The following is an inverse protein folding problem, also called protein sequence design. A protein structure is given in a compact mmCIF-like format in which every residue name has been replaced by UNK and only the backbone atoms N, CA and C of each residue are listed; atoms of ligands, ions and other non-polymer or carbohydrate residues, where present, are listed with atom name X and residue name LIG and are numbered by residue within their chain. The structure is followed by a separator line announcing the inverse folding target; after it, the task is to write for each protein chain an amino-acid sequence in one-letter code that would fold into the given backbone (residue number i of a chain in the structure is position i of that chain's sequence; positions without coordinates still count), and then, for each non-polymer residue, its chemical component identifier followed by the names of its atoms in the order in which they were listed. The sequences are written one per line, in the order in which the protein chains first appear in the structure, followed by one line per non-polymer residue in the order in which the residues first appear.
data_IF_159841748326
#
_entry.id   IF_159841748326
#
_cell.length_a   1.000
_cell.length_b   1.000
_cell.length_c   1.000
_cell.angle_alpha   90.00
_cell.angle_beta   90.00
_cell.angle_gamma   90.00
#
_symmetry.space_group_name_H-M   'P 1'
#
loop_
_entity.id
_entity.type
_entity.pdbx_description
1 polymer ?
#
# COMPACT_ATOMS: atom_id res chain seq x y z
N UNK A 1 -11.58 61.08 -3.85
CA UNK A 1 -12.30 59.57 -3.08
C UNK A 1 -12.15 58.75 -4.54
N UNK A 2 -11.24 57.58 -4.60
CA UNK A 2 -11.45 57.06 -5.44
C UNK A 2 -12.25 55.57 -5.07
N UNK A 3 -13.17 55.49 -5.44
CA UNK A 3 -14.17 54.52 -5.54
C UNK A 3 -13.87 53.19 -5.70
N UNK A 4 -12.72 52.21 -4.45
CA UNK A 4 -12.34 50.99 -5.18
C UNK A 4 -13.58 50.29 -5.62
N UNK A 5 -13.37 49.58 -6.80
CA UNK A 5 -13.90 48.76 -7.53
C UNK A 5 -14.68 47.38 -6.66
N UNK A 6 -15.56 47.23 -5.98
CA UNK A 6 -15.96 46.29 -5.22
C UNK A 6 -15.79 45.13 -6.37
N UNK A 7 -15.06 44.05 -5.69
CA UNK A 7 -14.48 42.66 -5.99
C UNK A 7 -15.41 42.09 -6.57
N UNK A 8 -15.59 41.53 -7.89
CA UNK A 8 -16.62 40.94 -8.22
C UNK A 8 -17.15 39.58 -7.28
N UNK A 9 -15.88 38.96 -7.27
CA UNK A 9 -15.84 37.78 -6.32
C UNK A 9 -16.62 37.64 -4.68
N UNK A 10 -16.07 39.31 -4.20
CA UNK A 10 -16.83 39.28 -2.96
C UNK A 10 -18.39 39.48 -3.42
N UNK A 11 -18.53 40.18 -4.25
CA UNK A 11 -20.11 39.70 -4.30
C UNK A 11 -20.70 38.85 -3.96
N UNK A 12 -20.12 37.64 -4.15
CA UNK A 12 -20.94 36.71 -3.57
C UNK A 12 -21.38 35.93 -2.35
N UNK A 13 -22.55 35.28 -2.05
CA UNK A 13 -23.35 35.11 -0.61
C UNK A 13 -21.99 33.77 0.13
N UNK A 14 -22.24 33.89 1.21
CA UNK A 14 -21.08 33.21 2.20
C UNK A 14 -21.09 31.82 1.91
N UNK A 15 -22.02 31.29 1.82
CA UNK A 15 -22.10 29.79 0.90
C UNK A 15 -21.38 29.69 -0.28
N UNK A 16 -21.43 30.24 -1.19
CA UNK A 16 -20.99 30.01 -2.09
C UNK A 16 -19.32 30.21 -2.40
N UNK A 17 -18.93 31.58 -1.46
CA UNK A 17 -17.17 31.61 -0.62
C UNK A 17 -16.54 30.18 -0.09
N UNK A 18 -17.69 30.22 0.82
CA UNK A 18 -17.35 28.57 1.49
C UNK A 18 -17.08 27.88 0.64
N UNK A 19 -17.96 27.52 -0.47
CA UNK A 19 -17.86 26.42 -1.12
C UNK A 19 -16.28 26.52 -2.18
N UNK A 20 -16.14 27.92 -2.90
CA UNK A 20 -15.06 27.87 -3.60
C UNK A 20 -13.95 27.65 -2.85
N UNK A 21 -13.78 28.21 -1.52
CA UNK A 21 -11.96 27.90 -0.40
C UNK A 21 -12.39 26.33 0.08
N UNK A 22 -13.06 25.81 -0.01
CA UNK A 22 -13.43 23.98 -0.20
C UNK A 22 -12.58 23.42 -0.66
N UNK A 23 -12.40 23.90 -2.01
CA UNK A 23 -11.35 23.59 -2.84
C UNK A 23 -9.79 23.67 -2.78
N UNK A 24 -9.53 24.57 -1.96
CA UNK A 24 -8.39 25.41 -1.46
C UNK A 24 -7.86 24.70 -0.52
N UNK A 25 -6.61 24.44 -0.65
CA UNK A 25 -5.62 24.06 0.90
C UNK A 25 -5.82 25.56 1.89
N UNK A 26 -5.77 24.84 2.83
CA UNK A 26 -5.20 25.86 4.25
C UNK A 26 -4.71 26.69 3.45
N UNK A 27 -3.64 26.80 3.25
CA UNK A 27 -2.50 28.20 2.71
C UNK A 27 -3.16 28.81 1.87
N UNK A 28 -3.58 28.11 0.65
CA UNK A 28 -4.59 29.24 -0.07
C UNK A 28 -5.70 29.82 0.40
N UNK A 29 -6.58 28.95 1.01
CA UNK A 29 -7.87 29.77 1.73
C UNK A 29 -7.44 30.68 2.85
N UNK A 30 -6.46 30.92 3.60
CA UNK A 30 -6.06 32.06 4.46
C UNK A 30 -5.31 32.87 3.58
N UNK A 31 -4.40 32.94 2.45
CA UNK A 31 -3.74 33.80 1.66
C UNK A 31 -5.16 34.59 0.93
N UNK A 32 -6.58 34.06 0.95
CA UNK A 32 -7.36 35.04 0.81
C UNK A 32 -8.15 35.87 1.48
N UNK A 33 -7.34 35.90 2.45
CA UNK A 33 -7.98 36.78 3.69
C UNK A 33 -7.29 38.20 3.60
N UNK A 34 -6.51 38.21 2.27
CA UNK A 34 -5.82 39.98 2.12
C UNK A 34 -6.70 40.49 1.15
N UNK A 35 -7.76 39.53 0.08
CA UNK A 35 -8.53 40.27 -1.15
C UNK A 35 -9.70 41.16 -0.21
N UNK A 36 -10.53 40.98 0.73
CA UNK A 36 -10.99 42.15 1.28
C UNK A 36 -11.73 41.51 3.05
N UNK A 37 -12.06 42.78 3.62
CA UNK A 37 -12.54 42.69 4.88
C UNK A 37 -13.60 41.39 5.00
N UNK A 38 -14.39 41.04 4.12
CA UNK A 38 -15.11 40.35 3.74
C UNK A 38 -14.34 38.82 3.88
N UNK A 39 -13.78 38.47 3.17
CA UNK A 39 -12.69 37.24 3.33
C UNK A 39 -11.52 36.94 4.45
N UNK A 40 -11.96 38.15 5.35
CA UNK A 40 -10.45 38.26 6.12
C UNK A 40 -10.67 37.10 7.54
N UNK A 41 -12.06 35.89 7.50
CA UNK A 41 -12.36 35.10 8.58
C UNK A 41 -12.96 33.93 7.95
N UNK A 42 -12.90 33.99 6.11
CA UNK A 42 -13.79 32.75 5.84
C UNK A 42 -13.20 31.79 5.81
N UNK A 43 -12.17 31.94 5.60
CA UNK A 43 -10.98 29.89 6.02
C UNK A 43 -11.58 29.86 7.24
N UNK A 44 -11.82 30.26 8.50
CA UNK A 44 -12.47 29.67 9.19
C UNK A 44 -13.23 28.57 9.44
N UNK A 45 -14.11 28.53 8.38
CA UNK A 45 -15.46 27.69 7.54
C UNK A 45 -14.95 26.83 6.89
N UNK A 46 -13.91 26.33 6.97
CA UNK A 46 -13.64 25.19 6.06
C UNK A 46 -13.96 23.99 6.71
N UNK A 47 -13.87 22.86 6.23
CA UNK A 47 -14.42 21.69 7.08
C UNK A 47 -13.13 20.46 7.01
N UNK A 48 -11.75 21.28 5.60
CA UNK A 48 -11.02 20.71 5.45
C UNK A 48 -9.77 20.91 6.03
N UNK A 49 -8.66 20.76 7.34
CA UNK A 49 -7.83 21.15 7.49
C UNK A 49 -6.82 20.37 7.54
N UNK A 50 -5.45 20.32 6.43
CA UNK A 50 -4.67 19.60 6.34
C UNK A 50 -3.52 20.65 6.69
N UNK A 51 -2.23 20.14 6.94
CA UNK A 51 -1.20 20.99 6.63
C UNK A 51 -0.25 19.47 6.70
N UNK A 52 0.35 20.00 5.36
CA UNK A 52 1.39 18.86 4.80
C UNK A 52 2.87 19.27 4.54
N UNK A 53 3.98 18.73 4.36
CA UNK A 53 5.32 18.90 4.25
C UNK A 53 5.58 20.01 3.41
N UNK A 54 4.84 20.85 2.48
CA UNK A 54 5.14 21.73 2.23
C UNK A 54 4.66 23.29 2.79
N UNK A 55 4.17 22.59 3.45
CA UNK A 55 3.60 23.92 4.87
C UNK A 55 4.39 23.93 5.95
N UNK A 56 4.60 22.77 6.68
CA UNK A 56 5.73 22.15 7.42
C UNK A 56 7.15 22.97 7.05
N UNK A 57 7.55 22.69 5.74
CA UNK A 57 8.98 23.05 5.58
C UNK A 57 9.39 24.39 5.43
N UNK A 58 8.74 25.43 5.64
CA UNK A 58 8.74 26.68 5.82
C UNK A 58 8.29 27.25 7.67
N UNK A 59 8.62 26.01 8.56
CA UNK A 59 8.20 26.36 9.79
C UNK A 59 9.83 27.02 10.17
N UNK A 60 9.98 27.45 11.15
CA UNK A 60 11.59 28.14 11.38
C UNK A 60 10.69 28.10 13.53
N UNK A 61 12.46 27.66 14.32
CA UNK A 61 12.00 28.38 15.22
C UNK A 61 11.41 30.14 15.84
N UNK A 62 11.30 31.00 14.77
CA UNK A 62 11.26 31.80 14.58
C UNK A 62 9.10 32.15 14.44
N UNK A 63 9.14 30.72 14.23
CA UNK A 63 7.32 31.33 13.63
C UNK A 63 6.66 30.14 13.84
N UNK A 64 7.12 29.08 14.33
CA UNK A 64 6.74 27.92 14.95
C UNK A 64 5.26 28.50 16.09
N UNK A 65 6.03 29.15 17.26
CA UNK A 65 4.67 30.18 17.77
C UNK A 65 3.63 30.38 17.39
N UNK A 66 3.63 31.30 16.44
CA UNK A 66 2.93 32.06 15.64
C UNK A 66 1.75 30.95 14.82
N UNK A 67 2.28 30.08 13.94
CA UNK A 67 1.82 28.74 13.81
C UNK A 67 1.11 28.13 14.57
N UNK A 68 1.44 27.59 15.97
CA UNK A 68 0.41 27.10 16.70
C UNK A 68 -0.26 28.54 17.56
N UNK A 69 -0.46 29.18 17.56
CA UNK A 69 -1.01 30.27 17.95
C UNK A 69 -2.12 30.50 16.97
N UNK A 70 -1.84 30.28 15.80
CA UNK A 70 -2.58 30.40 14.38
C UNK A 70 -3.50 29.26 14.15
N UNK A 71 -3.17 27.81 14.48
CA UNK A 71 -4.15 26.43 14.83
C UNK A 71 -4.63 26.55 15.82
N UNK A 72 -4.05 27.12 17.17
CA UNK A 72 -5.18 26.95 18.00
C UNK A 72 -6.70 27.78 17.45
N UNK A 73 -6.31 29.17 17.79
CA UNK A 73 -7.69 29.98 16.97
C UNK A 73 -8.36 29.30 15.88
N UNK A 74 -7.73 28.80 14.59
CA UNK A 74 -8.48 28.24 14.15
C UNK A 74 -9.18 27.08 14.32
N UNK A 75 -8.78 26.17 15.47
CA UNK A 75 -9.95 25.38 15.94
C UNK A 75 -11.05 25.44 16.68
N UNK A 76 -10.77 26.97 17.67
CA UNK A 76 -11.22 27.15 18.82
C UNK A 76 -12.36 28.42 18.26
N UNK A 77 -12.04 28.66 17.12
CA UNK A 77 -13.09 29.72 16.66
C UNK A 77 -14.64 29.77 16.82
N UNK A 78 -15.11 30.77 17.10
CA UNK A 78 -16.97 30.17 17.79
C UNK A 78 -17.87 29.86 17.26
N UNK A 79 -18.20 29.91 15.78
CA UNK A 79 -18.76 29.81 14.84
C UNK A 79 -18.85 28.59 14.30
N UNK A 80 -18.45 27.16 15.23
CA UNK A 80 -17.13 25.80 14.57
C UNK A 80 -18.55 25.29 13.87
N UNK A 81 -18.11 25.23 12.35
CA UNK A 81 -18.31 23.66 11.69
C UNK A 81 -17.82 22.53 11.43
N UNK A 82 -18.81 21.50 11.77
CA UNK A 82 -18.32 20.36 11.27
C UNK A 82 -16.81 20.19 10.71
N UNK A 83 -15.98 19.59 11.26
CA UNK A 83 -14.78 18.97 10.33
C UNK A 83 -14.82 17.38 10.19
N UNK A 84 -14.96 17.67 8.68
CA UNK A 84 -14.43 16.76 7.80
C UNK A 84 -13.30 16.13 7.60
N UNK A 85 -11.98 16.36 7.65
CA UNK A 85 -10.70 16.21 8.30
C UNK A 85 -10.20 16.63 8.89
N UNK A 86 -9.09 16.88 9.75
CA UNK A 86 -7.86 17.42 10.13
C UNK A 86 -6.75 16.55 9.89
N UNK A 87 -5.33 17.11 9.45
CA UNK A 87 -4.69 16.27 8.82
C UNK A 87 -3.62 17.23 9.19
N UNK A 88 -2.05 16.71 9.83
CA UNK A 88 -0.93 17.35 10.08
C UNK A 88 0.18 16.46 9.41
N UNK A 89 0.70 16.24 8.55
CA UNK A 89 2.14 15.61 8.20
C UNK A 89 2.91 16.15 8.06
N UNK A 90 4.11 15.06 8.37
CA UNK A 90 5.97 15.62 7.80
C UNK A 90 6.66 16.53 9.07
N UNK A 91 6.15 16.53 10.23
CA UNK A 91 6.68 17.22 11.21
C UNK A 91 7.77 16.65 11.60
N UNK A 92 8.97 15.40 11.07
CA UNK A 92 10.00 14.65 11.26
C UNK A 92 11.16 15.81 11.84
N UNK A 93 10.83 16.95 10.60
CA UNK A 93 11.94 18.14 11.27
C UNK A 93 11.92 18.99 12.32
N UNK A 94 11.00 19.00 13.05
CA UNK A 94 10.35 19.73 14.03
C UNK A 94 10.15 19.27 15.43
N UNK A 95 9.91 17.97 15.74
CA UNK A 95 9.60 17.06 16.58
C UNK A 95 11.56 16.42 17.40
N UNK A 96 11.57 17.60 17.48
CA UNK A 96 13.61 16.97 18.33
C UNK A 96 13.19 17.08 19.82
N UNK A 97 14.15 16.52 20.31
CA UNK A 97 14.86 16.56 21.67
C UNK A 97 14.39 17.95 22.66
N UNK A 98 14.02 18.98 21.94
CA UNK A 98 14.35 20.65 22.12
C UNK A 98 12.47 21.02 21.94
N UNK A 99 12.22 20.68 20.66
CA UNK A 99 10.84 21.38 20.10
C UNK A 99 10.03 19.90 20.53
N UNK A 100 9.08 20.01 21.27
CA UNK A 100 8.14 19.14 21.90
C UNK A 100 6.71 19.44 21.39
N UNK A 101 6.05 19.22 19.74
CA UNK A 101 5.15 19.32 19.05
C UNK A 101 3.74 18.92 19.85
N UNK A 102 3.62 19.62 21.12
CA UNK A 102 2.42 18.73 21.29
C UNK A 102 0.97 19.14 21.11
N UNK A 103 0.27 18.38 20.12
CA UNK A 103 -0.95 18.46 19.49
C UNK A 103 -2.00 17.78 19.67
N UNK A 104 -2.06 17.33 21.15
CA UNK A 104 -3.09 16.77 21.97
C UNK A 104 -3.99 17.71 22.02
N UNK A 105 -4.36 18.43 22.16
CA UNK A 105 -4.92 20.00 22.16
C UNK A 105 -5.80 20.14 21.12
N UNK A 106 -4.95 20.05 19.75
CA UNK A 106 -5.57 20.10 18.49
C UNK A 106 -6.41 18.85 17.97
N UNK A 107 -6.39 17.69 18.28
CA UNK A 107 -6.96 16.41 17.83
C UNK A 107 -7.84 16.71 19.17
N UNK A 108 -8.11 17.00 20.02
CA UNK A 108 -9.06 17.12 21.18
C UNK A 108 -10.23 18.30 20.50
N UNK A 109 -9.39 19.05 19.99
CA UNK A 109 -10.45 20.26 19.46
C UNK A 109 -11.47 19.29 18.36
N UNK A 110 -10.46 18.66 17.12
CA UNK A 110 -10.83 18.64 16.03
C UNK A 110 -12.00 17.34 16.74
N UNK A 111 -11.71 16.21 17.41
CA UNK A 111 -12.99 15.38 18.17
C UNK A 111 -14.25 16.08 18.37
N UNK A 112 -13.96 17.06 18.92
CA UNK A 112 -15.30 17.60 19.37
C UNK A 112 -15.87 18.44 18.55
N UNK A 113 -15.06 18.95 17.53
CA UNK A 113 -15.81 19.16 16.30
C UNK A 113 -16.59 18.11 15.14
N UNK A 114 -16.69 17.00 15.82
CA UNK A 114 -17.41 15.83 14.86
C UNK A 114 -16.31 15.70 13.60
N UNK A 115 -14.78 15.74 13.88
CA UNK A 115 -14.37 15.10 12.75
C UNK A 115 -14.87 13.76 11.98
N UNK A 116 -14.37 13.33 10.48
CA UNK A 116 -14.59 12.38 10.04
C UNK A 116 -13.26 11.76 9.93
N UNK A 117 -12.64 12.40 9.29
CA UNK A 117 -10.65 12.02 8.84
C UNK A 117 -9.83 12.45 9.65
N UNK A 118 -8.81 11.65 10.70
CA UNK A 118 -7.75 12.21 11.17
C UNK A 118 -6.56 11.49 10.56
N UNK A 119 -5.56 12.34 9.77
CA UNK A 119 -4.56 11.73 8.96
C UNK A 119 -3.27 12.60 9.53
N UNK A 120 -2.38 11.96 10.59
CA UNK A 120 -1.55 12.36 11.39
C UNK A 120 -0.14 11.74 10.78
N UNK A 121 0.92 12.38 10.60
CA UNK A 121 2.39 11.84 10.55
C UNK A 121 3.90 12.30 11.24
N UNK A 122 3.68 12.23 12.25
CA UNK A 122 4.34 12.57 13.23
C UNK A 122 5.28 11.53 14.10
N UNK A 123 6.36 12.62 14.33
CA UNK A 123 7.42 11.76 15.40
C UNK A 123 6.93 11.35 16.72
N UNK A 124 7.38 10.47 17.38
CA UNK A 124 6.72 10.60 18.71
C UNK A 124 5.49 10.98 19.15
N UNK A 125 4.35 10.19 17.87
CA UNK A 125 2.87 10.36 17.98
C UNK A 125 2.20 9.70 19.73
N UNK A 126 3.05 8.61 19.53
CA UNK A 126 2.40 7.55 20.46
C UNK A 126 2.02 8.08 21.90
N UNK A 127 3.10 9.17 22.45
CA UNK A 127 2.83 9.69 23.43
C UNK A 127 1.89 10.55 24.07
N UNK A 128 1.55 11.27 22.65
CA UNK A 128 0.53 12.62 22.24
C UNK A 128 -1.09 12.15 22.09
N UNK A 129 -1.32 10.89 21.70
CA UNK A 129 -2.36 10.36 21.22
C UNK A 129 -3.63 10.13 22.51
N UNK A 130 -4.71 11.22 22.20
CA UNK A 130 -5.37 11.54 23.03
C UNK A 130 -6.41 10.01 23.56
N UNK A 131 -6.99 9.64 24.51
CA UNK A 131 -7.07 8.18 24.67
C UNK A 131 -9.04 8.85 24.18
N UNK A 132 -9.12 9.67 24.30
CA UNK A 132 -10.65 10.02 23.37
C UNK A 132 -10.63 9.95 21.82
N UNK A 133 -9.18 9.65 21.09
CA UNK A 133 -9.32 9.48 19.75
C UNK A 133 -10.03 8.27 19.35
N UNK A 134 -9.60 7.09 20.20
CA UNK A 134 -10.28 5.97 20.48
C UNK A 134 -11.69 5.34 20.79
N UNK A 135 -12.41 6.12 20.78
CA UNK A 135 -13.97 6.27 21.22
C UNK A 135 -14.44 7.30 20.81
N UNK A 136 -13.98 8.29 19.71
CA UNK A 136 -15.00 9.31 19.14
C UNK A 136 -15.35 8.61 17.83
N UNK A 137 -17.03 9.10 17.80
CA UNK A 137 -18.17 7.36 17.11
C UNK A 137 -18.07 8.67 15.67
N UNK A 138 -17.83 10.18 15.33
CA UNK A 138 -18.20 11.04 14.35
C UNK A 138 -16.85 9.99 13.26
N UNK A 139 -15.98 9.41 13.79
CA UNK A 139 -14.15 9.15 13.19
C UNK A 139 -14.93 7.76 11.91
N UNK A 140 -14.51 8.09 10.81
CA UNK A 140 -14.84 7.13 9.39
C UNK A 140 -13.17 6.76 9.19
N UNK A 141 -12.42 7.85 9.34
CA UNK A 141 -10.82 7.62 8.56
C UNK A 141 -9.71 7.94 9.79
N UNK A 142 -9.04 7.10 10.33
CA UNK A 142 -8.10 7.06 11.19
C UNK A 142 -6.97 6.54 10.12
N UNK A 143 -6.17 7.68 10.39
CA UNK A 143 -4.50 7.32 9.62
C UNK A 143 -3.34 8.10 10.47
N UNK A 144 -2.58 7.01 11.37
CA UNK A 144 -1.62 7.76 12.15
C UNK A 144 -0.31 6.52 11.63
N UNK A 145 0.76 7.85 11.44
CA UNK A 145 2.28 7.42 11.37
C UNK A 145 2.96 7.82 12.39
N UNK A 146 3.76 7.14 12.96
CA UNK A 146 4.13 7.23 14.56
C UNK A 146 5.97 6.74 14.52
N UNK A 147 6.87 7.54 13.58
CA UNK A 147 7.91 7.46 13.40
C UNK A 147 8.60 6.93 14.98
N UNK A 148 8.82 5.86 15.56
CA UNK A 148 9.95 5.57 16.79
C UNK A 148 9.25 5.45 18.03
N UNK A 149 7.92 5.65 17.95
CA UNK A 149 7.13 5.62 18.82
C UNK A 149 6.10 4.41 18.90
N UNK A 150 6.02 4.14 20.04
CA UNK A 150 4.30 3.10 20.63
C UNK A 150 3.19 3.36 20.44
N UNK A 151 1.83 3.16 20.00
CA UNK A 151 0.45 3.24 19.52
C UNK A 151 0.10 2.61 20.85
N UNK A 152 -0.42 3.34 22.30
CA UNK A 152 -0.96 2.55 22.87
C UNK A 152 -2.36 2.49 22.72
N UNK A 153 -2.96 1.82 22.48
CA UNK A 153 -4.26 1.22 22.52
C UNK A 153 -5.28 1.04 23.81
N UNK A 154 -6.17 1.97 24.14
CA UNK A 154 -6.96 1.54 25.26
C UNK A 154 -7.36 0.33 25.28
N UNK A 155 -7.79 -0.42 26.36
CA UNK A 155 -8.86 -1.60 26.08
C UNK A 155 -10.17 -1.22 26.02
N UNK A 156 -11.10 -0.35 26.12
CA UNK A 156 -11.68 0.42 26.10
C UNK A 156 -12.17 1.19 24.43
N UNK A 157 -11.21 1.04 23.36
CA UNK A 157 -11.45 1.37 22.35
C UNK A 157 -12.63 0.89 21.79
N UNK A 158 -13.29 1.72 20.79
CA UNK A 158 -14.37 1.78 20.24
C UNK A 158 -14.83 2.85 19.05
N UNK A 159 -14.56 2.57 17.68
CA UNK A 159 -14.72 3.43 17.44
C UNK A 159 -15.78 3.30 15.93
N UNK A 160 -17.13 3.18 16.33
CA UNK A 160 -18.07 2.64 16.07
C UNK A 160 -18.69 2.86 14.25
N UNK A 161 -17.89 3.70 13.84
CA UNK A 161 -18.57 4.22 12.47
C UNK A 161 -16.55 4.16 11.56
N UNK A 162 -15.84 3.52 12.06
CA UNK A 162 -14.50 3.96 11.44
C UNK A 162 -14.39 2.72 10.27
N UNK A 163 -14.32 2.77 9.01
CA UNK A 163 -13.88 2.13 7.79
C UNK A 163 -12.91 1.97 7.72
N UNK A 164 -12.20 2.95 7.69
CA UNK A 164 -10.48 2.89 7.36
C UNK A 164 -9.23 3.27 8.23
N UNK A 165 -8.80 2.22 8.39
CA UNK A 165 -7.48 2.31 9.46
C UNK A 165 -6.32 2.26 8.87
N UNK A 166 -5.26 3.16 8.74
CA UNK A 166 -3.85 3.39 8.61
C UNK A 166 -2.93 3.40 9.69
N UNK A 167 -2.31 2.48 10.20
CA UNK A 167 -0.95 2.51 11.05
C UNK A 167 0.07 2.47 10.20
N UNK A 168 1.15 3.55 10.40
CA UNK A 168 2.33 3.68 9.94
C UNK A 168 3.16 3.96 10.85
N UNK A 169 4.72 3.27 10.48
CA UNK A 169 6.42 3.07 11.07
C UNK A 169 6.40 3.07 12.69
N UNK A 170 5.14 2.49 13.13
CA UNK A 170 5.16 2.20 14.71
C UNK A 170 4.98 1.49 15.57
N UNK A 171 5.46 1.18 16.51
CA UNK A 171 5.73 -0.28 17.16
C UNK A 171 4.33 -0.50 18.15
N UNK A 172 3.61 -1.50 17.76
CA UNK A 172 2.51 -2.45 18.16
C UNK A 172 2.89 -3.19 19.19
N UNK A 173 2.28 -3.38 20.08
CA UNK A 173 2.66 -3.97 21.82
C UNK A 173 1.06 -5.48 21.70
N UNK A 174 1.27 -6.26 22.35
CA UNK A 174 0.33 -7.22 22.79
C UNK A 174 -0.80 -7.38 21.61
N UNK A 175 -2.25 -7.01 21.88
CA UNK A 175 -3.40 -7.47 21.69
C UNK A 175 -3.66 -6.13 20.89
N UNK A 176 -2.69 -5.10 20.78
CA UNK A 176 -3.38 -3.83 20.70
C UNK A 176 -3.92 -3.79 18.60
N UNK A 177 -3.66 -4.83 18.01
CA UNK A 177 -4.29 -4.92 16.60
C UNK A 177 -5.83 -5.82 16.89
N UNK A 178 -5.35 -6.55 17.22
CA UNK A 178 -6.78 -7.09 17.94
C UNK A 178 -7.85 -6.91 18.46
N UNK A 179 -7.74 -5.28 18.92
CA UNK A 179 -8.18 -4.89 20.06
C UNK A 179 -9.17 -3.81 18.95
N UNK A 180 -8.41 -3.20 17.86
CA UNK A 180 -8.54 -2.14 17.09
C UNK A 180 -9.60 -2.72 16.44
N UNK A 181 -9.43 -4.54 15.87
CA UNK A 181 -10.38 -4.89 14.80
C UNK A 181 -11.49 -5.53 15.59
N UNK A 182 -11.37 -5.82 16.66
CA UNK A 182 -12.48 -6.49 17.31
C UNK A 182 -13.59 -5.53 17.64
N UNK A 183 -13.34 -4.24 18.14
CA UNK A 183 -14.06 -2.93 18.48
C UNK A 183 -14.70 -2.14 17.49
N UNK A 184 -14.12 -2.26 16.01
CA UNK A 184 -14.00 -1.23 15.24
C UNK A 184 -15.18 -2.56 13.46
N UNK A 185 -16.47 -2.94 14.39
CA UNK A 185 -17.16 -3.80 13.39
C UNK A 185 -17.93 -3.58 12.14
N UNK A 186 -17.25 -2.02 11.74
CA UNK A 186 -17.42 -1.29 10.49
C UNK A 186 -15.88 -1.24 9.91
N UNK A 187 -15.27 -1.55 9.97
CA UNK A 187 -13.82 -1.55 9.26
C UNK A 187 -14.00 -2.53 8.32
N UNK A 188 -13.55 -1.45 6.91
CA UNK A 188 -13.23 -2.14 5.67
C UNK A 188 -12.12 -2.30 4.98
N UNK A 189 -10.90 -1.45 5.25
CA UNK A 189 -9.97 -1.22 4.64
C UNK A 189 -8.98 -1.25 6.00
N UNK A 190 -7.69 -2.06 6.33
CA UNK A 190 -6.52 -2.05 7.28
C UNK A 190 -5.44 -2.02 6.85
N UNK A 191 -4.87 -0.83 7.07
CA UNK A 191 -2.96 -0.96 6.76
C UNK A 191 -2.55 -0.77 7.06
N UNK A 192 -1.73 -1.92 7.72
CA UNK A 192 -0.23 -1.67 8.72
C UNK A 192 1.25 -1.66 7.92
N UNK A 193 1.37 -0.52 8.23
CA UNK A 193 2.84 -0.12 7.02
C UNK A 193 4.13 -0.06 8.18
N UNK A 194 5.34 -0.14 7.51
CA UNK A 194 6.52 -0.51 8.51
C UNK A 194 6.09 -0.29 9.89
N UNK A 195 5.46 -1.08 10.65
CA UNK A 195 5.27 -1.10 12.03
C UNK A 195 6.28 -2.11 12.21
N UNK A 196 6.51 -2.30 13.45
CA UNK A 196 7.14 -3.95 14.38
C UNK A 196 6.45 -4.10 15.31
N UNK A 197 6.07 -5.28 15.45
CA UNK A 197 5.69 -6.24 16.63
C UNK A 197 6.35 -6.59 17.46
N UNK A 198 6.30 -6.19 18.92
CA UNK A 198 7.13 -6.41 19.96
C UNK A 198 6.50 -7.03 21.24
N UNK A 199 7.61 -8.24 21.72
CA UNK A 199 6.98 -9.21 22.53
C UNK A 199 5.20 -10.20 22.01
N UNK A 200 5.25 -10.29 20.75
CA UNK A 200 4.00 -10.80 19.73
C UNK A 200 4.83 -12.37 19.24
N UNK A 201 3.72 -13.03 19.54
CA UNK A 201 3.99 -14.33 19.12
C UNK A 201 2.87 -15.00 17.84
N UNK A 202 1.73 -14.15 18.04
CA UNK A 202 0.50 -14.38 16.95
C UNK A 202 0.02 -12.90 17.02
N UNK A 203 0.14 -12.48 15.61
CA UNK A 203 -0.71 -11.55 14.78
C UNK A 203 -1.91 -11.81 14.80
N UNK A 204 -3.00 -11.88 14.67
CA UNK A 204 -4.02 -12.52 14.91
C UNK A 204 -5.16 -11.50 14.19
N UNK A 205 -6.00 -11.53 13.01
CA UNK A 205 -7.01 -10.46 12.06
C UNK A 205 -7.91 -11.50 11.86
N UNK A 206 -8.46 -11.08 12.43
CA UNK A 206 -9.88 -11.90 12.03
C UNK A 206 -11.17 -10.94 12.26
N UNK A 207 -11.84 -10.68 11.12
CA UNK A 207 -13.31 -9.66 10.36
C UNK A 207 -14.03 -9.91 9.22
N UNK A 208 -15.20 -10.03 9.60
CA UNK A 208 -16.01 -10.30 8.38
C UNK A 208 -16.25 -9.24 8.23
N UNK A 209 -16.00 -8.05 8.18
CA UNK A 209 -16.29 -6.63 7.16
C UNK A 209 -15.32 -6.25 6.52
N UNK A 210 -13.74 -6.45 6.64
CA UNK A 210 -12.77 -6.21 6.19
C UNK A 210 -12.43 -6.71 4.39
N UNK A 211 -12.20 -5.93 3.74
CA UNK A 211 -12.49 -6.01 2.14
C UNK A 211 -11.50 -5.84 1.62
N UNK A 212 -10.50 -4.93 2.15
CA UNK A 212 -9.25 -4.55 2.09
C UNK A 212 -8.03 -4.80 3.72
N UNK A 213 -6.84 -5.41 3.11
CA UNK A 213 -6.08 -5.72 3.95
C UNK A 213 -4.57 -5.38 3.41
N UNK A 214 -3.62 -4.15 3.87
CA UNK A 214 -2.20 -4.53 3.89
C UNK A 214 -1.27 -4.83 5.09
N UNK A 215 -0.56 -5.24 4.73
CA UNK A 215 0.50 -5.70 5.55
C UNK A 215 1.95 -5.70 4.64
N UNK A 216 2.19 -4.48 5.08
CA UNK A 216 4.02 -3.75 4.40
C UNK A 216 4.68 -3.33 5.09
N UNK A 217 5.75 -4.60 5.63
CA UNK A 217 6.53 -4.25 6.54
C UNK A 217 8.23 -4.10 5.93
N UNK A 218 9.30 -3.38 6.82
CA UNK A 218 10.20 -3.16 6.14
C UNK A 218 11.52 -4.39 6.44
N UNK A 219 12.00 -4.48 4.92
CA UNK A 219 12.69 -6.16 5.08
C UNK A 219 14.19 -5.46 5.36
N UNK A 220 14.36 -4.23 5.58
CA UNK A 220 15.64 -4.10 6.20
C UNK A 220 15.69 -4.14 7.50
N UNK A 221 15.13 -4.11 8.36
CA UNK A 221 14.73 -4.23 9.79
C UNK A 221 14.50 -5.58 10.01
N UNK A 222 15.04 -5.94 10.86
CA UNK A 222 15.38 -7.15 11.22
C UNK A 222 14.33 -7.43 12.69
N UNK A 223 13.00 -7.39 12.62
CA UNK A 223 11.87 -7.11 13.60
C UNK A 223 12.12 -8.75 13.89
N UNK A 224 11.16 -9.19 14.88
CA UNK A 224 11.12 -10.35 15.66
C UNK A 224 10.26 -11.01 14.20
N UNK A 225 10.66 -12.20 13.72
CA UNK A 225 9.61 -12.83 12.97
C UNK A 225 9.45 -14.49 13.26
N UNK A 226 9.39 -14.28 14.52
CA UNK A 226 9.07 -15.23 15.48
C UNK A 226 7.94 -15.14 15.73
N UNK A 227 6.74 -15.16 14.79
CA UNK A 227 5.01 -14.49 15.09
C UNK A 227 4.20 -15.45 13.96
N UNK A 228 3.16 -16.15 14.14
CA UNK A 228 2.54 -17.00 13.43
C UNK A 228 1.28 -15.49 13.31
N UNK A 229 1.34 -15.48 11.45
CA UNK A 229 0.19 -14.70 11.01
C UNK A 229 -1.18 -15.08 10.52
N UNK A 230 -2.28 -15.13 11.60
CA UNK A 230 -3.66 -15.31 11.47
C UNK A 230 -4.01 -15.14 10.99
N UNK A 231 -4.98 -15.12 9.47
CA UNK A 231 -6.27 -14.40 8.92
C UNK A 231 -7.56 -14.87 8.74
N UNK A 232 -8.73 -14.44 9.12
CA UNK A 232 -9.90 -15.11 9.11
C UNK A 232 -10.69 -14.33 8.73
N UNK A 233 -10.84 -13.82 7.37
CA UNK A 233 -11.52 -12.26 7.04
C UNK A 233 -12.44 -12.62 5.45
N UNK A 234 -13.87 -13.56 5.97
CA UNK A 234 -14.44 -13.94 4.81
C UNK A 234 -14.42 -13.25 3.84
N UNK A 235 -14.88 -12.07 3.72
CA UNK A 235 -15.16 -10.82 3.20
C UNK A 235 -14.11 -10.03 2.07
N UNK A 236 -12.70 -10.55 2.53
CA UNK A 236 -11.73 -9.88 2.03
C UNK A 236 -11.42 -10.27 0.87
N UNK A 237 -11.37 -9.05 -0.61
CA UNK A 237 -11.58 -8.93 -1.63
C UNK A 237 -9.69 -8.54 -1.97
N UNK A 238 -9.17 -7.99 -1.39
CA UNK A 238 -7.63 -7.17 -1.76
C UNK A 238 -6.81 -7.77 -0.40
N UNK A 239 -5.44 -8.80 -0.65
CA UNK A 239 -4.64 -8.76 0.41
C UNK A 239 -3.18 -8.28 0.00
N UNK A 240 -2.70 -7.35 0.17
CA UNK A 240 -0.98 -7.24 -0.54
C UNK A 240 -0.24 -7.51 1.45
N UNK A 241 0.64 -8.73 1.04
CA UNK A 241 1.59 -8.55 2.01
C UNK A 241 3.44 -8.56 1.90
N UNK A 242 3.84 -7.89 2.66
CA UNK A 242 5.02 -7.54 2.51
C UNK A 242 6.30 -8.06 3.45
N UNK A 243 6.86 -8.97 3.56
CA UNK A 243 7.58 -8.91 4.40
C UNK A 243 8.86 -10.35 4.31
N UNK A 244 9.54 -10.36 5.61
CA UNK A 244 10.79 -11.31 5.88
C UNK A 244 9.19 -12.97 6.04
N UNK A 245 9.77 -14.15 5.52
CA UNK A 245 9.02 -15.18 5.94
C UNK A 245 9.16 -15.34 6.99
N UNK A 246 7.76 -15.14 7.79
CA UNK A 246 7.70 -15.73 9.28
C UNK A 246 7.45 -16.78 9.78
N UNK A 247 7.21 -17.15 10.96
CA UNK A 247 7.57 -18.69 11.37
C UNK A 247 6.32 -19.21 11.11
N UNK A 248 4.95 -18.50 10.78
CA UNK A 248 3.85 -19.30 9.99
C UNK A 248 2.73 -18.60 9.68
N UNK A 249 2.26 -19.38 8.85
CA UNK A 249 1.11 -18.80 8.19
C UNK A 249 -0.50 -19.43 8.40
N UNK A 250 -1.26 -19.21 8.95
CA UNK A 250 -2.75 -19.64 9.06
C UNK A 250 -3.71 -18.70 8.49
N UNK A 251 -3.96 -18.93 7.22
CA UNK A 251 -4.76 -18.26 6.12
C UNK A 251 -6.04 -19.33 6.01
N UNK A 252 -7.20 -19.40 6.79
CA UNK A 252 -8.14 -20.52 7.17
C UNK A 252 -9.72 -19.98 5.69
N UNK A 253 -10.16 -18.42 6.19
CA UNK A 253 -11.26 -18.36 5.54
C UNK A 253 -11.36 -17.39 4.34
N UNK A 254 -10.66 -17.34 3.54
CA UNK A 254 -10.26 -16.00 2.11
C UNK A 254 -11.16 -16.28 0.71
N UNK A 255 -12.38 -16.41 1.10
CA UNK A 255 -13.36 -17.24 -0.40
C UNK A 255 -13.89 -15.87 -0.78
N UNK A 256 -13.65 -14.76 -0.31
CA UNK A 256 -13.65 -13.49 -1.35
C UNK A 256 -12.79 -13.38 -2.27
N UNK A 257 -11.09 -13.85 -1.53
CA UNK A 257 -10.23 -13.29 -2.09
C UNK A 257 -9.98 -13.14 -3.35
N UNK A 258 -10.53 -11.96 -4.38
CA UNK A 258 -9.57 -11.58 -5.60
C UNK A 258 -8.21 -11.29 -6.21
N UNK A 259 -8.14 -10.81 -5.11
CA UNK A 259 -6.58 -10.15 -5.55
C UNK A 259 -5.51 -10.01 -4.51
N UNK A 260 -4.48 -10.83 -4.98
CA UNK A 260 -2.92 -10.67 -3.88
C UNK A 260 -1.87 -10.36 -4.50
N UNK A 261 -1.34 -9.44 -3.38
CA UNK A 261 0.04 -9.10 -3.89
C UNK A 261 0.94 -9.28 -2.81
N UNK A 262 1.47 -10.02 -2.90
CA UNK A 262 3.01 -10.90 -2.17
C UNK A 262 3.89 -10.40 -2.64
N UNK A 263 4.75 -10.13 -1.29
CA UNK A 263 6.04 -9.68 -1.67
C UNK A 263 7.24 -10.24 -0.62
N UNK A 264 7.87 -11.50 -0.83
CA UNK A 264 8.22 -12.05 0.74
C UNK A 264 10.35 -12.89 0.15
N UNK A 265 11.04 -12.05 1.26
CA UNK A 265 12.10 -12.85 1.16
C UNK A 265 12.52 -13.84 1.95
N UNK A 266 13.49 -14.78 1.31
CA UNK A 266 14.46 -15.62 2.59
C UNK A 266 14.38 -14.98 3.71
N UNK A 267 14.22 -15.74 4.73
CA UNK A 267 14.78 -15.59 6.44
C UNK A 267 15.82 -16.63 6.84
N UNK A 268 16.09 -16.60 8.00
CA UNK A 268 17.25 -17.44 8.43
C UNK A 268 17.07 -18.63 9.06
N UNK A 269 15.33 -19.08 8.58
CA UNK A 269 14.70 -20.13 9.37
C UNK A 269 14.52 -21.33 8.83
N UNK A 270 14.84 -22.43 9.61
CA UNK A 270 15.06 -23.89 8.97
C UNK A 270 13.41 -23.91 7.65
N UNK A 271 12.39 -23.58 8.13
CA UNK A 271 11.01 -23.83 7.83
C UNK A 271 10.85 -22.97 7.11
N UNK A 272 11.52 -21.76 6.66
CA UNK A 272 11.47 -21.10 5.49
C UNK A 272 10.20 -21.41 4.30
N UNK A 273 10.78 -22.34 3.87
CA UNK A 273 9.78 -22.90 2.57
C UNK A 273 9.09 -23.57 2.56
N UNK A 274 8.34 -24.32 4.17
CA UNK A 274 7.15 -24.57 4.36
C UNK A 274 6.03 -23.33 4.74
N UNK A 275 6.82 -22.35 5.29
CA UNK A 275 5.79 -21.49 5.83
C UNK A 275 5.53 -20.66 4.91
N UNK A 276 6.45 -20.20 3.88
CA UNK A 276 5.79 -19.29 2.29
C UNK A 276 4.69 -20.58 1.48
N UNK A 277 5.25 -21.31 1.76
CA UNK A 277 3.93 -22.78 1.19
C UNK A 277 2.76 -22.32 1.57
N UNK A 278 2.74 -22.45 2.93
CA UNK A 278 0.96 -22.06 3.81
C UNK A 278 0.19 -20.63 3.46
N UNK A 279 1.27 -19.50 3.30
CA UNK A 279 0.69 -18.23 2.75
C UNK A 279 0.45 -18.42 1.27
N UNK A 280 1.02 -18.99 0.49
CA UNK A 280 0.66 -19.53 -0.76
C UNK A 280 -1.16 -20.54 -1.18
N UNK A 281 -0.80 -21.76 -0.08
CA UNK A 281 -1.85 -22.54 0.19
C UNK A 281 -3.12 -21.65 0.34
N UNK A 282 -2.79 -20.25 1.25
CA UNK A 282 -4.09 -19.83 2.01
C UNK A 282 -4.55 -18.89 0.63
N UNK A 283 -3.77 -18.45 0.04
CA UNK A 283 -4.35 -17.84 -1.24
C UNK A 283 -4.52 -18.03 -2.45
N UNK A 284 -4.69 -19.09 -2.73
CA UNK A 284 -4.79 -20.15 -3.55
C UNK A 284 -6.04 -20.07 -4.37
N UNK A 285 -7.35 -19.46 -3.71
CA UNK A 285 -8.72 -19.58 -4.50
C UNK A 285 -8.29 -17.69 -5.33
N UNK A 286 -7.47 -17.06 -5.62
CA UNK A 286 -7.15 -15.63 -5.88
C UNK A 286 -7.49 -15.67 -7.76
N UNK A 287 -7.82 -14.57 -8.30
CA UNK A 287 -8.12 -14.26 -9.91
C UNK A 287 -6.92 -14.19 -10.23
N UNK A 288 -6.13 -12.80 -9.57
CA UNK A 288 -4.59 -12.16 -9.78
C UNK A 288 -3.87 -11.98 -8.67
N UNK A 289 -2.65 -12.40 -8.98
CA UNK A 289 -1.63 -12.47 -7.67
C UNK A 289 -0.55 -12.25 -8.77
N UNK A 290 -0.26 -11.46 -7.59
CA UNK A 290 1.63 -10.45 -8.32
C UNK A 290 2.56 -10.86 -7.24
N UNK A 291 3.46 -11.54 -7.48
CA UNK A 291 4.17 -12.50 -6.71
C UNK A 291 5.43 -11.95 -6.64
N UNK A 292 6.16 -11.35 -5.36
CA UNK A 292 7.83 -10.97 -5.85
C UNK A 292 8.42 -12.02 -4.45
N UNK A 293 9.24 -12.78 -5.03
CA UNK A 293 10.12 -14.07 -4.20
C UNK A 293 11.48 -13.81 -4.56
N UNK A 294 12.61 -14.32 -3.99
CA UNK A 294 13.52 -15.11 -3.99
C UNK A 294 13.01 -16.40 -4.80
N UNK A 295 14.43 -16.67 -5.62
CA UNK A 295 13.94 -17.80 -6.46
C UNK A 295 14.52 -19.22 -5.61
N UNK A 296 14.90 -18.45 -3.85
CA UNK A 296 15.59 -19.96 -3.35
C UNK A 296 14.23 -20.43 -2.38
N UNK A 297 13.31 -19.64 -2.42
CA UNK A 297 12.13 -19.91 -1.32
C UNK A 297 11.16 -21.01 -1.58
N UNK A 298 11.04 -22.02 -3.16
CA UNK A 298 9.97 -22.35 -3.52
C UNK A 298 10.78 -23.79 -4.20
N UNK A 299 11.94 -24.23 -4.06
CA UNK A 299 12.85 -25.27 -4.63
C UNK A 299 12.26 -26.52 -4.49
N UNK A 300 11.56 -26.68 -3.65
CA UNK A 300 11.66 -28.31 -3.30
C UNK A 300 9.96 -28.29 -2.73
N UNK A 301 9.17 -27.24 -2.76
CA UNK A 301 8.15 -27.01 -2.62
C UNK A 301 6.44 -27.61 -3.55
N UNK A 302 5.81 -28.54 -2.77
CA UNK A 302 4.53 -28.32 -3.42
C UNK A 302 3.56 -27.15 -4.02
N UNK A 303 3.47 -26.44 -4.84
CA UNK A 303 2.58 -25.66 -4.78
C UNK A 303 1.14 -25.79 -4.89
N UNK A 304 -0.12 -25.22 -4.21
CA UNK A 304 -1.34 -25.25 -4.53
C UNK A 304 -1.62 -25.02 -6.14
N UNK A 305 -2.62 -26.27 -6.29
CA UNK A 305 -3.54 -26.01 -7.67
C UNK A 305 -4.64 -24.46 -7.40
N UNK A 306 -4.24 -24.19 -8.48
CA UNK A 306 -4.56 -22.06 -8.72
C UNK A 306 -5.60 -22.42 -9.81
N UNK A 307 -7.14 -22.83 -9.22
CA UNK A 307 -8.33 -23.45 -10.24
C UNK A 307 -8.70 -21.95 -10.78
N UNK A 308 -9.23 -20.84 -10.09
CA UNK A 308 -9.42 -19.55 -10.58
C UNK A 308 -8.55 -18.52 -10.83
N UNK A 309 -6.87 -18.63 -11.08
CA UNK A 309 -6.07 -17.62 -11.63
C UNK A 309 -5.93 -17.42 -12.99
N UNK A 310 -6.35 -16.53 -13.14
CA UNK A 310 -6.17 -15.99 -14.69
C UNK A 310 -5.04 -14.65 -14.81
N UNK A 311 -4.52 -14.41 -14.11
CA UNK A 311 -4.09 -13.36 -13.97
C UNK A 311 -2.77 -13.44 -13.09
N UNK A 312 -1.68 -13.58 -13.77
CA UNK A 312 -0.19 -13.86 -13.10
C UNK A 312 0.80 -13.07 -13.23
N UNK A 313 1.07 -12.43 -12.18
CA UNK A 313 2.42 -11.35 -12.24
C UNK A 313 4.05 -11.64 -11.05
N UNK A 314 4.73 -12.14 -11.86
CA UNK A 314 5.76 -12.26 -10.72
C UNK A 314 7.19 -11.05 -11.50
N UNK A 315 7.59 -10.61 -10.23
CA UNK A 315 8.75 -9.86 -9.65
C UNK A 315 9.78 -10.52 -9.31
N UNK A 316 11.21 -10.62 -10.06
CA UNK A 316 11.79 -11.39 -9.35
C UNK A 316 13.17 -10.50 -9.36
N UNK A 317 14.55 -11.25 -8.54
CA UNK A 317 15.87 -10.68 -8.67
C UNK A 317 16.50 -11.16 -10.20
N UNK A 318 15.58 -12.33 -10.73
CA UNK A 318 16.03 -12.98 -12.29
C UNK A 318 16.28 -14.73 -11.84
N UNK A 319 17.04 -15.12 -12.56
CA UNK A 319 16.75 -16.54 -12.46
C UNK A 319 18.76 -16.80 -13.16
N UNK A 320 18.98 -17.76 -11.91
CA UNK A 320 20.73 -18.56 -12.57
C UNK A 320 20.29 -19.54 -12.58
N UNK A 321 19.41 -20.29 -13.32
CA UNK A 321 19.06 -21.20 -14.43
C UNK A 321 19.33 -22.87 -13.53
N UNK A 322 19.07 -22.54 -12.52
CA UNK A 322 18.83 -23.92 -11.13
C UNK A 322 17.13 -23.52 -10.91
N UNK A 323 16.62 -22.39 -11.48
CA UNK A 323 15.15 -22.48 -10.60
C UNK A 323 14.23 -22.76 -12.10
N UNK A 324 13.44 -24.14 -11.56
CA UNK A 324 12.30 -24.44 -11.96
C UNK A 324 11.06 -24.36 -11.43
N UNK A 325 10.73 -23.68 -10.41
CA UNK A 325 9.52 -23.41 -10.05
C UNK A 325 8.59 -22.63 -10.61
N UNK A 326 9.51 -21.95 -11.30
CA UNK A 326 8.53 -20.65 -12.25
C UNK A 326 7.25 -21.71 -13.10
N UNK A 327 7.77 -22.52 -13.96
CA UNK A 327 7.49 -23.67 -14.71
C UNK A 327 6.57 -24.38 -14.04
N UNK A 328 6.99 -24.96 -12.81
CA UNK A 328 6.32 -25.63 -11.81
C UNK A 328 4.70 -24.86 -10.99
N UNK A 329 4.80 -23.48 -10.94
CA UNK A 329 3.91 -22.80 -10.77
C UNK A 329 2.84 -23.03 -12.11
N UNK A 330 3.51 -22.75 -12.90
CA UNK A 330 2.47 -23.01 -14.25
C UNK A 330 1.94 -23.61 -14.47
N UNK A 331 2.15 -25.23 -14.10
CA UNK A 331 1.66 -26.52 -13.81
C UNK A 331 0.13 -26.23 -12.77
N UNK A 332 0.65 -25.18 -12.13
CA UNK A 332 -0.54 -25.28 -10.68
C UNK A 332 -1.42 -24.20 -11.18
N UNK A 333 -1.36 -23.57 -12.09
CA UNK A 333 -2.46 -22.15 -13.06
C UNK A 333 -2.85 -22.72 -14.16
N UNK A 334 -4.22 -23.89 -13.84
CA UNK A 334 -4.26 -24.39 -15.27
C UNK A 334 -5.17 -23.52 -16.08
N UNK A 335 -5.44 -22.38 -15.89
CA UNK A 335 -6.93 -21.11 -16.52
C UNK A 335 -6.34 -20.29 -16.75
N UNK A 336 -4.76 -19.97 -16.42
CA UNK A 336 -4.21 -18.49 -16.91
C UNK A 336 -4.25 -18.15 -18.30
N UNK A 337 -4.83 -17.06 -18.23
CA UNK A 337 -4.60 -16.19 -19.18
C UNK A 337 -3.93 -15.01 -19.87
N UNK A 338 -2.98 -14.63 -18.71
CA UNK A 338 -2.38 -13.28 -18.23
C UNK A 338 -0.94 -13.77 -17.84
N UNK A 339 -0.09 -13.58 -18.26
CA UNK A 339 1.30 -13.40 -17.48
C UNK A 339 2.92 -12.97 -17.80
N UNK A 340 2.51 -11.90 -16.60
CA UNK A 340 3.77 -10.85 -16.57
C UNK A 340 4.99 -11.23 -15.49
N UNK A 341 6.14 -11.12 -16.59
CA UNK A 341 6.93 -11.42 -15.91
C UNK A 341 7.85 -10.09 -15.83
N UNK A 342 8.09 -9.37 -14.78
CA UNK A 342 9.14 -8.47 -14.48
C UNK A 342 10.22 -8.20 -13.62
N UNK A 343 11.70 -8.20 -14.32
CA UNK A 343 12.82 -8.16 -13.93
C UNK A 343 13.57 -7.03 -13.40
N UNK A 344 14.09 -6.68 -12.51
CA UNK A 344 14.56 -5.25 -11.95
C UNK A 344 15.49 -5.32 -12.60
N UNK A 345 17.01 -3.91 -12.86
CA UNK A 345 18.04 -3.93 -13.83
C UNK A 345 18.98 -4.50 -13.44
N UNK A 346 19.00 -5.37 -12.25
CA UNK A 346 20.38 -5.59 -12.19
C UNK A 346 20.00 -7.39 -11.99
N UNK A 347 18.70 -7.96 -12.73
CA UNK A 347 18.23 -9.27 -12.60
C UNK A 347 19.24 -10.21 -13.65
N UNK A 348 19.94 -11.39 -12.93
CA UNK A 348 20.52 -11.87 -14.51
C UNK A 348 19.89 -13.41 -14.78
N UNK A 349 19.54 -13.23 -15.68
CA UNK A 349 18.48 -14.53 -16.30
C UNK A 349 19.19 -15.01 -17.10
N UNK A 350 19.54 -16.18 -16.60
CA UNK A 350 19.59 -17.73 -17.52
C UNK A 350 18.75 -18.70 -17.61
N UNK A 351 18.23 -18.92 -18.30
CA UNK A 351 17.54 -19.59 -18.69
C UNK A 351 17.45 -20.81 -18.96
N UNK A 352 17.76 -22.65 -18.85
CA UNK A 352 17.89 -23.27 -18.68
C UNK A 352 16.97 -24.16 -19.25
N UNK A 353 16.98 -24.99 -20.72
CA UNK A 353 16.40 -25.92 -21.32
C UNK A 353 15.62 -26.81 -20.01
N UNK A 354 14.44 -26.70 -19.92
CA UNK A 354 13.49 -27.34 -18.78
C UNK A 354 13.12 -28.79 -19.67
N UNK A 355 13.72 -30.18 -18.87
CA UNK A 355 13.04 -31.23 -19.95
C UNK A 355 12.34 -31.81 -19.16
N UNK A 356 10.53 -30.45 -19.04
CA UNK A 356 9.46 -30.52 -17.74
C UNK A 356 8.65 -31.16 -19.30
N UNK A 357 7.51 -31.34 -19.02
CA UNK A 357 6.11 -31.58 -19.53
C UNK A 357 5.72 -30.39 -19.87
N UNK A 358 4.78 -30.11 -21.08
CA UNK A 358 4.17 -28.36 -20.93
C UNK A 358 3.20 -28.14 -19.96
N UNK A 359 2.98 -27.06 -19.69
CA UNK A 359 2.02 -26.81 -18.53
C UNK A 359 0.74 -26.58 -19.75
N UNK A 360 -0.54 -26.71 -18.66
CA UNK A 360 -1.70 -26.61 -19.52
C UNK A 360 -2.20 -25.80 -20.22
N UNK A 361 -2.07 -24.78 -19.22
CA UNK A 361 -2.06 -22.90 -19.64
C UNK A 361 -2.00 -22.35 -21.01
N UNK A 362 -0.17 -22.50 -21.03
CA UNK A 362 0.02 -22.36 -22.35
C UNK A 362 0.04 -23.14 -23.40
N UNK A 363 -0.90 -24.40 -23.00
CA UNK A 363 -1.53 -24.67 -24.52
C UNK A 363 -2.69 -24.51 -24.80
N UNK A 364 -3.69 -24.01 -23.95
CA UNK A 364 -4.92 -24.11 -24.04
C UNK A 364 -5.68 -22.20 -23.69
N UNK A 365 -5.12 -22.20 -22.74
CA UNK A 365 -5.84 -20.43 -22.22
C UNK A 365 -4.86 -19.13 -22.30
N UNK A 366 -3.70 -19.30 -22.16
CA UNK A 366 -2.80 -18.07 -22.01
C UNK A 366 -2.76 -17.15 -23.13
N UNK A 367 -3.17 -15.97 -23.33
CA UNK A 367 -2.94 -15.41 -24.23
C UNK A 367 -2.43 -13.90 -24.55
N UNK A 368 -2.01 -13.88 -23.02
CA UNK A 368 -0.93 -12.80 -23.29
C UNK A 368 -0.10 -13.18 -22.18
N UNK A 369 1.50 -12.79 -22.98
CA UNK A 369 2.69 -12.80 -22.15
C UNK A 369 3.20 -11.10 -22.34
N UNK A 370 3.75 -10.45 -20.54
CA UNK A 370 4.40 -9.36 -20.91
C UNK A 370 5.51 -9.78 -20.24
N UNK A 371 6.59 -9.25 -20.55
CA UNK A 371 8.36 -9.60 -20.39
C UNK A 371 8.83 -8.16 -20.05
N UNK A 372 9.13 -7.44 -19.20
CA UNK A 372 10.06 -6.73 -18.66
C UNK A 372 11.26 -6.86 -18.41
N UNK A 373 12.44 -6.80 -19.04
CA UNK A 373 13.63 -7.37 -18.52
C UNK A 373 15.16 -6.00 -19.14
N UNK A 374 16.30 -6.12 -18.65
CA UNK A 374 17.08 -5.32 -18.81
C UNK A 374 18.43 -5.99 -19.85
N UNK A 375 18.32 -6.90 -19.88
CA UNK A 375 19.27 -8.34 -20.28
C UNK A 375 18.97 -8.74 -21.85
N UNK A 376 19.84 -9.32 -22.36
CA UNK A 376 20.00 -9.76 -23.38
C UNK A 376 20.01 -11.60 -23.80
N UNK A 377 19.58 -12.29 -22.35
CA UNK A 377 19.36 -13.79 -22.08
C UNK A 377 18.22 -13.84 -21.84
N UNK A 378 16.92 -13.23 -22.47
CA UNK A 378 16.18 -13.69 -22.38
C UNK A 378 15.30 -14.20 -23.51
N UNK A 379 16.37 -15.16 -24.63
CA UNK A 379 15.99 -15.36 -26.03
C UNK A 379 15.87 -17.10 -26.04
N UNK A 380 15.97 -17.76 -24.97
CA UNK A 380 16.16 -18.75 -24.31
C UNK A 380 14.51 -19.25 -24.04
N UNK A 381 13.96 -18.34 -22.91
CA UNK A 381 12.62 -18.19 -22.48
C UNK A 381 11.29 -17.96 -23.12
N UNK A 382 11.78 -16.53 -23.51
CA UNK A 382 10.98 -16.10 -25.07
C UNK A 382 10.45 -17.49 -26.21
N UNK A 383 11.96 -18.18 -26.59
CA UNK A 383 11.54 -19.52 -27.69
C UNK A 383 10.67 -20.78 -26.73
N UNK A 384 10.89 -20.75 -25.34
CA UNK A 384 10.50 -21.89 -24.77
C UNK A 384 8.51 -21.38 -24.99
N UNK A 385 8.38 -20.45 -24.26
CA UNK A 385 7.23 -19.39 -24.78
C UNK A 385 6.27 -19.46 -26.03
N UNK A 386 7.03 -19.20 -26.89
CA UNK A 386 6.40 -19.37 -28.48
C UNK A 386 6.26 -20.09 -29.08
N UNK A 387 6.97 -21.21 -28.75
CA UNK A 387 7.35 -23.03 -29.04
C UNK A 387 6.09 -23.62 -27.97
N UNK A 388 5.56 -23.26 -27.08
CA UNK A 388 4.36 -23.69 -26.03
C UNK A 388 3.27 -23.49 -26.11
N UNK A 389 3.17 -21.97 -25.80
CA UNK A 389 2.11 -21.07 -26.24
C UNK A 389 0.97 -21.33 -27.40
N UNK A 390 -0.04 -22.16 -27.63
CA UNK A 390 -0.39 -22.10 -28.73
C UNK A 390 -1.63 -21.81 -29.36
N UNK A 391 -2.34 -20.57 -28.43
CA UNK A 391 -3.24 -20.06 -28.27
C UNK A 391 -2.89 -18.02 -27.80
N UNK A 392 -1.58 -18.01 -27.36
CA UNK A 392 -0.86 -16.68 -27.61
C UNK A 392 -1.43 -15.85 -28.74
N UNK A 393 -1.72 -14.53 -28.26
CA UNK A 393 -2.48 -13.34 -29.26
C UNK A 393 -1.52 -12.25 -29.08
N UNK A 394 -1.18 -12.42 -27.44
CA UNK A 394 0.27 -11.20 -27.45
C UNK A 394 1.49 -11.61 -26.98
N UNK A 395 2.37 -11.35 -27.60
CA UNK A 395 3.94 -10.78 -26.81
C UNK A 395 4.45 -9.42 -26.63
N UNK A 396 4.09 -9.13 -25.60
CA UNK A 396 4.85 -7.69 -25.00
C UNK A 396 6.28 -7.88 -24.37
N UNK A 397 7.31 -7.42 -25.16
CA UNK A 397 8.50 -7.57 -24.08
C UNK A 397 8.60 -5.84 -24.17
N UNK A 398 9.25 -5.39 -23.05
CA UNK A 398 9.58 -4.37 -22.43
C UNK A 398 11.15 -4.01 -22.48
N UNK A 399 11.63 -3.53 -23.00
CA UNK A 399 13.39 -3.14 -23.00
C UNK A 399 13.88 -2.05 -21.64
N UNK A 400 14.49 -1.99 -20.61
CA UNK A 400 14.48 -1.36 -19.47
C UNK A 400 16.00 -1.07 -19.91
N UNK A 401 16.51 0.01 -19.54
CA UNK A 401 18.03 0.29 -19.27
C UNK A 401 19.02 -0.28 -20.27
N UNK A 402 18.32 -0.86 -21.66
CA UNK A 402 19.15 -1.08 -22.55
C UNK A 402 19.58 -0.23 -23.68
N UNK A 403 21.39 -0.07 -24.05
CA UNK A 403 21.59 0.77 -25.65
C UNK A 403 20.89 0.28 -26.51
N UNK A 404 20.33 1.23 -27.60
CA UNK A 404 20.04 1.23 -28.74
C UNK A 404 20.29 0.04 -29.70
N UNK A 405 21.94 -0.11 -29.41
CA UNK A 405 22.62 -1.27 -30.01
C UNK A 405 22.24 -2.73 -29.43
N UNK A 406 21.96 -2.77 -28.32
CA UNK A 406 21.80 -3.59 -27.60
C UNK A 406 19.96 -4.00 -27.91
N UNK A 407 19.19 -3.28 -27.76
CA UNK A 407 17.78 -3.09 -28.38
C UNK A 407 17.33 -3.82 -29.78
N UNK A 408 18.18 -3.42 -30.64
CA UNK A 408 17.93 -3.55 -31.66
C UNK A 408 18.46 -5.08 -32.51
N UNK A 409 19.75 -5.70 -31.32
CA UNK A 409 20.27 -6.52 -31.79
C UNK A 409 19.06 -8.46 -31.32
N UNK A 410 18.73 -7.87 -30.03
CA UNK A 410 18.06 -9.06 -28.94
C UNK A 410 16.53 -8.71 -30.12
N UNK A 411 16.37 -7.33 -30.51
CA UNK A 411 15.03 -7.65 -31.26
C UNK A 411 14.98 -8.44 -32.63
N UNK A 412 15.67 -7.80 -33.31
CA UNK A 412 15.86 -9.23 -34.74
C UNK A 412 16.67 -10.25 -34.14
N UNK A 413 16.42 -10.41 -33.42
CA UNK A 413 16.98 -12.62 -32.59
C UNK A 413 15.22 -12.62 -32.17
N UNK A 414 14.47 -11.69 -31.60
CA UNK A 414 13.47 -12.35 -31.56
C UNK A 414 12.13 -12.45 -32.41
N UNK A 415 12.23 -11.49 -33.17
CA UNK A 415 11.19 -11.42 -34.56
C UNK A 415 11.92 -12.92 -35.28
N UNK A 416 12.94 -13.31 -35.39
CA UNK A 416 13.41 -14.40 -35.90
C UNK A 416 12.78 -16.07 -35.03
N UNK A 417 12.17 -15.98 -33.91
CA UNK A 417 11.88 -16.86 -33.49
C UNK A 417 10.53 -17.60 -34.07
N UNK A 418 10.34 -18.96 -34.31
CA UNK A 418 9.06 -19.63 -34.58
C UNK A 418 8.06 -19.51 -33.68
N UNK A 419 6.72 -19.20 -33.64
CA UNK A 419 5.58 -19.06 -33.27
C UNK A 419 4.93 -20.41 -33.56
N UNK A 420 4.12 -20.95 -32.04
CA UNK A 420 3.31 -22.33 -32.49
C UNK A 420 1.72 -21.56 -32.81
N UNK A 421 2.02 -20.67 -31.98
CA UNK A 421 0.35 -19.81 -32.25
C UNK A 421 0.22 -18.57 -33.53
N UNK A 422 -0.21 -18.63 -34.79
CA UNK A 422 -0.56 -18.05 -35.71
C UNK A 422 -1.16 -17.05 -35.42
N UNK A 423 -1.99 -16.47 -34.35
CA UNK A 423 -2.25 -15.42 -34.11
C UNK A 423 -1.23 -14.85 -33.14
N UNK A 424 -0.37 -15.17 -32.53
CA UNK A 424 0.78 -14.09 -32.22
C UNK A 424 1.08 -13.06 -32.39
N UNK A 425 0.92 -12.01 -31.89
CA UNK A 425 1.82 -10.60 -32.28
C UNK A 425 2.95 -9.67 -31.45
N UNK A 426 4.47 -10.41 -31.93
CA UNK A 426 5.77 -9.60 -31.09
C UNK A 426 5.41 -8.32 -30.88
N UNK A 427 5.01 -7.53 -30.04
CA UNK A 427 5.34 -5.94 -29.72
C UNK A 427 6.69 -5.48 -28.74
N UNK A 428 7.41 -5.27 -29.12
CA UNK A 428 8.56 -4.58 -28.36
C UNK A 428 8.62 -3.09 -28.13
N UNK A 429 8.82 -2.54 -27.00
CA UNK A 429 8.61 -1.72 -26.24
C UNK A 429 10.36 -1.35 -25.62
#
# INVERSE_FOLDING_TARGET
MAMCVEDRISSFPDHILFHILSFLPIKEAVRTSIISTKWRYLFASISTIKFDGSLMSGLTDRNVDSFKNFVDRLLKFPDQVSLDCFGLNDIVSWNDRDHNFDVSDWICAALCRGVKEIDLDLENLGDILPALLFTCHSLVTLKLVALGSEIKVPSDVCLGNLKTLQLGNSVLFGDSIHRLISNCHVLEDLAVIECRFDNISEVNIQSPWLKRLVLVFNLDVFGNIDYVLVINTPNLVYFQYTDAVVEGYNLTNMKSLEKAHINICESDSIDCETSATHLIQGIRNVRSLSLTTDAAIFLTSRLPIFHNLIEFEYCGLGFDGIETWLVEFLHCAPNLETFTLNFPVDARIQWKVLPVKVPSCLSFHLKEIEISCSETHIIEMVSYFLNNAMVLENLIIRMKAMTVTQKRKVSNQLLQLLKSSKKCLIVIL
#
